data_IF_393807834776
#
_entry.id   IF_393807834776
#
_cell.length_a   1.000
_cell.length_b   1.000
_cell.length_c   1.000
_cell.angle_alpha   90.00
_cell.angle_beta   90.00
_cell.angle_gamma   90.00
#
_symmetry.space_group_name_H-M   'P 1'
#
loop_
_entity.id
_entity.type
_entity.pdbx_description
1 polymer ?
#
# COMPACT_ATOMS: atom_id res chain seq x y z
N UNK A 1 -2.18 31.84 -3.21
CA UNK A 1 -0.81 31.08 -3.40
C UNK A 1 -0.83 30.49 -2.46
N UNK A 2 -0.73 28.84 -2.09
CA UNK A 2 -0.39 28.03 -0.83
C UNK A 2 0.76 28.58 -0.31
N UNK A 3 1.35 28.94 0.43
CA UNK A 3 2.74 28.82 0.83
C UNK A 3 3.44 28.02 1.48
N UNK A 4 4.73 27.51 0.51
CA UNK A 4 5.05 26.10 0.67
C UNK A 4 6.45 26.47 2.17
N UNK A 5 6.43 25.42 2.36
CA UNK A 5 6.73 24.86 3.82
C UNK A 5 5.94 25.33 5.49
N UNK A 6 4.68 25.27 5.18
CA UNK A 6 3.81 25.73 6.09
C UNK A 6 3.84 24.33 6.98
N UNK A 7 3.99 24.71 8.21
CA UNK A 7 4.19 23.28 8.94
C UNK A 7 3.23 22.47 9.66
N UNK A 8 1.81 23.46 9.20
CA UNK A 8 0.44 22.74 9.26
C UNK A 8 -0.07 21.75 8.46
N UNK A 9 0.55 21.71 7.17
CA UNK A 9 0.08 21.31 6.15
C UNK A 9 0.47 19.97 5.86
N UNK A 10 1.97 20.69 5.91
CA UNK A 10 2.97 19.45 5.74
C UNK A 10 3.38 18.15 7.03
N UNK A 11 2.81 19.02 8.21
CA UNK A 11 2.09 17.81 9.09
C UNK A 11 0.90 17.01 9.05
N UNK A 12 0.05 17.24 8.16
CA UNK A 12 -1.52 16.66 7.88
C UNK A 12 -1.26 16.20 7.08
N UNK A 13 -0.16 16.52 6.16
CA UNK A 13 0.05 15.45 4.82
C UNK A 13 1.05 14.34 5.13
N UNK A 14 1.93 14.24 6.11
CA UNK A 14 2.99 13.31 6.79
C UNK A 14 1.54 12.60 7.64
N UNK A 15 0.70 13.23 8.00
CA UNK A 15 -0.33 11.88 8.79
C UNK A 15 -0.90 11.21 8.10
N UNK A 16 -0.94 11.23 6.55
CA UNK A 16 -1.79 10.29 5.76
C UNK A 16 -1.44 9.10 5.49
N UNK A 17 -0.38 8.65 5.94
CA UNK A 17 0.96 7.58 5.37
C UNK A 17 0.48 6.59 7.28
N UNK A 18 0.90 7.53 7.80
CA UNK A 18 0.33 6.82 9.06
C UNK A 18 -1.51 6.49 8.95
N UNK A 19 -2.55 7.42 8.51
CA UNK A 19 -4.14 6.83 8.46
C UNK A 19 -3.77 5.81 7.35
N UNK A 20 -3.39 5.93 6.07
CA UNK A 20 -3.66 4.37 4.65
C UNK A 20 -2.95 3.40 5.21
N UNK A 21 -1.67 3.77 5.92
CA UNK A 21 -0.33 2.30 5.70
C UNK A 21 -0.89 1.17 6.59
N UNK A 22 -1.84 0.91 6.96
CA UNK A 22 -2.56 -0.39 7.41
C UNK A 22 -3.10 -0.86 6.58
N UNK A 23 -3.65 -0.50 5.61
CA UNK A 23 -4.74 -1.18 4.94
C UNK A 23 -3.52 -2.15 4.00
N UNK A 24 -2.41 -1.94 3.33
CA UNK A 24 -1.21 -2.60 2.71
C UNK A 24 -1.03 -3.56 3.50
N UNK A 25 -0.47 -2.91 4.63
CA UNK A 25 0.18 -4.20 5.96
C UNK A 25 -1.15 -4.87 6.22
N UNK A 26 -2.13 -4.88 6.64
CA UNK A 26 -3.21 -5.67 7.76
C UNK A 26 -4.13 -6.09 6.61
N UNK A 27 -4.60 -5.41 5.91
CA UNK A 27 -5.55 -6.51 4.34
C UNK A 27 -4.83 -7.02 3.51
N UNK A 28 -3.78 -6.24 3.01
CA UNK A 28 -3.56 -7.14 1.51
C UNK A 28 -2.54 -7.82 1.80
N UNK A 29 -1.66 -8.10 2.94
CA UNK A 29 -0.76 -8.87 3.52
C UNK A 29 -0.57 -9.81 3.93
N UNK A 30 -1.38 -9.42 5.70
CA UNK A 30 -1.06 -10.15 6.69
C UNK A 30 -2.50 -11.04 6.91
N UNK A 31 -3.77 -10.31 7.39
CA UNK A 31 -5.15 -11.00 7.65
C UNK A 31 -5.98 -11.36 6.56
N UNK A 32 -6.24 -10.69 6.24
CA UNK A 32 -7.50 -10.99 4.96
C UNK A 32 -7.02 -12.09 4.02
N UNK A 33 -5.70 -11.98 3.47
CA UNK A 33 -5.40 -13.00 2.69
C UNK A 33 -5.31 -14.47 3.44
N UNK A 34 -5.35 -14.84 4.45
CA UNK A 34 -4.48 -15.98 5.14
C UNK A 34 -6.40 -16.60 5.80
N UNK A 35 -7.41 -15.21 6.05
CA UNK A 35 -8.37 -15.69 6.46
C UNK A 35 -9.32 -16.20 5.13
N UNK A 36 -8.82 -15.56 4.14
CA UNK A 36 -9.98 -15.53 2.73
C UNK A 36 -9.29 -17.21 2.36
N UNK A 37 -8.03 -17.86 2.27
CA UNK A 37 -7.47 -19.01 2.11
C UNK A 37 -8.83 -20.18 2.98
N UNK A 38 -8.57 -19.92 4.63
CA UNK A 38 -9.13 -20.28 5.76
C UNK A 38 -10.43 -20.51 5.66
N UNK A 39 -11.05 -19.56 5.10
CA UNK A 39 -13.11 -19.11 4.99
C UNK A 39 -12.98 -20.39 3.55
N UNK A 40 -12.38 -20.70 2.58
CA UNK A 40 -12.39 -21.17 1.31
C UNK A 40 -11.64 -22.42 0.95
N UNK A 41 -11.11 -23.07 2.13
CA UNK A 41 -10.27 -24.32 2.12
C UNK A 41 -11.44 -25.11 3.00
N UNK A 42 -11.37 -26.39 2.59
CA UNK A 42 -11.05 -27.60 3.72
C UNK A 42 -10.45 -28.28 4.07
N UNK A 43 -10.06 -28.64 5.22
CA UNK A 43 -9.08 -29.01 5.13
C UNK A 43 -10.00 -30.74 5.83
N UNK A 44 -8.86 -32.23 6.10
CA UNK A 44 -9.11 -33.13 7.26
C UNK A 44 -8.97 -33.22 8.14
N UNK A 45 -9.32 -34.48 9.05
CA UNK A 45 -8.98 -34.12 10.41
C UNK A 45 -7.09 -34.03 11.02
N UNK A 46 -6.48 -34.73 9.78
CA UNK A 46 -4.93 -34.59 9.43
C UNK A 46 -4.55 -33.29 8.78
N UNK A 47 -5.11 -32.00 8.83
CA UNK A 47 -4.82 -31.06 8.59
C UNK A 47 -4.32 -30.91 7.09
N UNK A 48 -4.54 -31.88 6.06
CA UNK A 48 -4.16 -32.01 4.70
C UNK A 48 -5.70 -31.37 3.77
N UNK A 49 -5.01 -30.48 3.27
CA UNK A 49 -6.13 -29.64 2.26
C UNK A 49 -7.06 -30.58 1.46
N UNK A 50 -8.48 -30.67 1.31
CA UNK A 50 -8.77 -31.62 0.45
C UNK A 50 -9.62 -30.51 -0.46
N UNK A 51 -9.85 -29.60 -0.25
CA UNK A 51 -10.75 -28.83 -1.19
C UNK A 51 -10.52 -26.94 -1.30
N UNK A 52 -9.56 -26.76 -2.19
CA UNK A 52 -9.29 -25.31 -1.97
C UNK A 52 -10.16 -24.28 -3.77
N UNK A 53 -10.73 -24.77 -3.91
CA UNK A 53 -11.36 -23.99 -5.19
C UNK A 53 -12.51 -22.89 -4.56
N UNK A 54 -12.67 -22.45 -5.09
CA UNK A 54 -13.85 -20.93 -5.00
C UNK A 54 -14.41 -21.13 -6.58
N UNK A 55 -15.84 -21.01 -6.36
CA UNK A 55 -16.68 -21.03 -8.02
C UNK A 55 -17.32 -19.56 -7.74
N UNK A 56 -17.00 -19.14 -8.70
CA UNK A 56 -17.47 -17.50 -9.15
C UNK A 56 -18.17 -18.02 -10.22
N UNK A 57 -18.91 -16.97 -10.68
CA UNK A 57 -19.81 -16.38 -12.41
C UNK A 57 -19.79 -18.39 -12.93
N UNK A 58 -20.15 -19.42 -12.03
CA UNK A 58 -20.39 -20.19 -12.82
C UNK A 58 -18.93 -21.00 -13.26
N UNK A 59 -17.67 -20.74 -12.98
CA UNK A 59 -16.25 -21.08 -13.08
C UNK A 59 -15.74 -21.31 -11.51
N UNK A 60 -15.00 -22.25 -11.38
CA UNK A 60 -13.77 -22.80 -10.34
C UNK A 60 -12.78 -22.28 -10.41
N UNK A 61 -12.30 -21.46 -9.34
CA UNK A 61 -10.73 -20.94 -9.33
C UNK A 61 -10.35 -21.60 -8.47
N UNK A 62 -8.57 -21.87 -8.60
CA UNK A 62 -8.34 -22.09 -7.00
C UNK A 62 -8.29 -20.67 -5.51
N UNK A 63 -8.67 -20.78 -4.99
CA UNK A 63 -8.56 -19.82 -3.50
C UNK A 63 -7.66 -18.86 -4.09
N UNK A 64 -6.02 -19.09 -4.21
CA UNK A 64 -5.04 -18.38 -3.92
C UNK A 64 -4.98 -17.27 -5.03
N UNK A 65 -4.89 -17.94 -6.36
CA UNK A 65 -5.00 -17.63 -7.21
C UNK A 65 -6.41 -16.56 -7.82
N UNK A 66 -7.65 -17.21 -7.18
CA UNK A 66 -8.75 -16.17 -7.57
C UNK A 66 -8.61 -15.19 -6.79
N UNK A 67 -7.81 -14.90 -5.40
CA UNK A 67 -7.39 -13.77 -5.08
C UNK A 67 -6.34 -12.98 -5.52
N UNK A 68 -5.62 -13.79 -5.89
CA UNK A 68 -4.53 -13.08 -6.94
C UNK A 68 -5.10 -12.15 -8.11
N UNK A 69 -6.17 -12.54 -9.16
CA UNK A 69 -6.88 -12.09 -9.97
C UNK A 69 -7.44 -11.15 -9.28
N UNK A 70 -8.34 -11.23 -8.49
CA UNK A 70 -8.99 -10.04 -7.79
C UNK A 70 -8.46 -8.50 -7.40
N UNK A 71 -7.15 -8.94 -6.97
CA UNK A 71 -6.48 -7.58 -6.60
C UNK A 71 -5.38 -6.89 -7.68
N UNK A 72 -5.26 -7.68 -8.84
CA UNK A 72 -4.92 -7.56 -10.24
C UNK A 72 -5.57 -6.73 -10.79
N UNK A 73 -6.82 -6.89 -10.93
CA UNK A 73 -7.93 -6.25 -10.97
C UNK A 73 -8.38 -5.10 -10.58
N UNK A 74 -8.37 -5.10 -9.80
CA UNK A 74 -8.27 -3.57 -8.63
C UNK A 74 -7.17 -2.47 -9.28
N UNK A 75 -6.00 -3.18 -9.03
CA UNK A 75 -5.11 -2.09 -9.58
C UNK A 75 -4.90 -1.97 -11.00
N UNK A 76 -5.46 -2.71 -12.00
CA UNK A 76 -5.70 -2.13 -13.94
C UNK A 76 -6.64 -0.99 -13.75
N UNK A 77 -7.61 -1.28 -12.87
CA UNK A 77 -9.09 -0.44 -13.33
C UNK A 77 -8.15 1.30 -12.85
N UNK A 78 -7.11 0.71 -11.54
CA UNK A 78 -7.17 2.24 -10.70
C UNK A 78 -6.04 2.82 -11.68
N UNK A 79 -4.92 1.71 -12.25
CA UNK A 79 -4.08 2.45 -13.35
C UNK A 79 -4.71 2.99 -14.78
N UNK A 80 -5.86 2.16 -15.21
CA UNK A 80 -6.49 2.84 -16.32
C UNK A 80 -7.46 4.52 -16.45
N UNK A 81 -8.01 4.47 -14.67
CA UNK A 81 -9.12 5.68 -14.22
C UNK A 81 -8.08 6.94 -13.93
N UNK A 82 -6.77 6.02 -12.91
CA UNK A 82 -5.84 7.28 -12.69
C UNK A 82 -5.74 8.89 -13.09
N UNK A 83 -5.16 8.38 -14.30
CA UNK A 83 -4.48 9.46 -14.84
C UNK A 83 -6.20 10.80 -15.44
N UNK A 84 -7.02 10.02 -15.60
CA UNK A 84 -8.23 10.93 -15.98
C UNK A 84 -8.74 11.56 -14.97
N UNK A 85 -8.52 10.74 -13.79
CA UNK A 85 -9.08 11.30 -12.69
C UNK A 85 -8.48 12.61 -12.11
N UNK A 86 -7.34 12.58 -12.20
CA UNK A 86 -5.87 13.57 -11.90
C UNK A 86 -6.23 14.53 -13.00
N UNK A 87 -6.61 14.30 -14.01
CA UNK A 87 -6.49 15.41 -15.07
C UNK A 87 -7.99 16.81 -14.63
N UNK A 88 -8.76 15.76 -14.18
CA UNK A 88 -10.04 16.23 -13.73
C UNK A 88 -10.03 17.02 -12.77
N UNK A 89 -9.29 16.56 -11.76
CA UNK A 89 -8.95 17.31 -10.23
C UNK A 89 -8.31 17.94 -10.58
N UNK A 90 -7.15 18.32 -11.29
CA UNK A 90 -6.13 19.45 -11.39
C UNK A 90 -6.73 20.54 -11.88
N UNK A 91 -7.82 20.25 -12.99
CA UNK A 91 -8.72 21.41 -14.13
C UNK A 91 -10.05 22.02 -13.21
N UNK A 92 -9.83 21.21 -12.28
CA UNK A 92 -11.50 21.45 -11.29
C UNK A 92 -10.95 22.24 -10.06
N UNK A 93 -9.80 21.83 -9.69
CA UNK A 93 -9.19 22.42 -8.46
C UNK A 93 -9.76 21.60 -6.94
N UNK A 94 -10.43 20.32 -7.30
CA UNK A 94 -11.44 19.73 -6.54
C UNK A 94 -10.13 17.99 -5.54
N UNK A 95 -8.98 18.20 -6.09
CA UNK A 95 -8.03 17.00 -5.40
C UNK A 95 -7.94 16.58 -4.44
N UNK A 96 -8.31 17.36 -3.13
CA UNK A 96 -9.15 17.13 -1.78
C UNK A 96 -10.26 16.46 -1.65
N UNK A 97 -11.23 16.94 -2.48
CA UNK A 97 -12.60 16.11 -2.64
C UNK A 97 -12.42 14.51 -3.35
N UNK A 98 -11.78 14.51 -4.37
CA UNK A 98 -10.98 13.12 -4.74
C UNK A 98 -10.10 12.02 -3.75
N UNK A 99 -9.15 12.84 -2.93
CA UNK A 99 -8.74 11.99 -2.26
C UNK A 99 -9.17 11.55 -0.98
N UNK A 100 -10.36 12.27 -0.38
CA UNK A 100 -11.64 12.36 0.99
C UNK A 100 -12.64 10.75 0.17
N UNK A 101 -13.04 11.19 -1.43
CA UNK A 101 -13.95 9.93 -1.66
C UNK A 101 -13.42 8.86 -2.09
N UNK A 102 -12.04 8.55 -2.33
CA UNK A 102 -11.66 7.34 -2.10
C UNK A 102 -11.30 6.86 -0.83
N UNK A 103 -10.42 7.41 -0.44
CA UNK A 103 -10.20 7.26 1.43
C UNK A 103 -11.86 6.69 2.23
N UNK A 104 -12.31 7.50 2.04
CA UNK A 104 -13.75 7.04 2.77
C UNK A 104 -14.19 5.34 1.47
N UNK A 105 -14.20 5.47 0.10
CA UNK A 105 -14.61 4.00 -0.12
C UNK A 105 -13.47 2.93 0.50
N UNK A 106 -12.16 3.35 0.42
CA UNK A 106 -11.30 2.81 1.39
C UNK A 106 -11.39 2.13 2.88
N UNK A 107 -11.84 2.77 3.22
CA UNK A 107 -12.05 2.57 5.22
C UNK A 107 -13.42 1.99 5.05
N UNK A 108 -14.66 2.73 4.19
CA UNK A 108 -15.87 1.89 4.19
C UNK A 108 -15.99 0.17 3.93
N UNK A 109 -15.26 0.13 2.62
CA UNK A 109 -15.14 -1.01 2.05
C UNK A 109 -14.41 -2.18 3.09
N UNK A 110 -13.03 -1.79 4.11
CA UNK A 110 -12.61 -2.47 5.14
C UNK A 110 -13.40 -2.57 6.25
N UNK A 111 -14.03 -1.65 6.60
CA UNK A 111 -15.22 -2.05 7.16
C UNK A 111 -16.35 -3.06 7.06
N UNK A 112 -16.24 -2.89 5.37
CA UNK A 112 -17.46 -4.10 4.99
C UNK A 112 -17.02 -5.45 4.98
N UNK A 113 -15.66 -5.69 5.05
CA UNK A 113 -14.95 -7.62 5.29
C UNK A 113 -15.21 -7.24 6.76
N UNK A 114 -15.28 -7.25 7.75
CA UNK A 114 -16.08 -7.33 8.88
C UNK A 114 -17.17 -8.16 8.83
N UNK A 115 -17.67 -8.16 8.31
CA UNK A 115 -19.17 -9.19 7.70
C UNK A 115 -19.10 -10.37 6.25
N UNK A 116 -17.81 -10.24 6.36
CA UNK A 116 -17.14 -11.57 5.31
C UNK A 116 -17.04 -12.87 5.98
N UNK A 117 -17.67 -14.02 5.27
CA UNK A 117 -17.61 -15.28 5.64
C UNK A 117 -17.73 -16.38 4.67
N UNK A 118 -17.42 -17.40 4.36
CA UNK A 118 -17.40 -18.21 3.46
C UNK A 118 -19.21 -18.50 2.60
N UNK A 119 -20.03 -18.18 3.19
CA UNK A 119 -21.16 -18.03 2.91
C UNK A 119 -21.72 -16.67 2.06
N UNK A 120 -20.56 -15.53 2.45
CA UNK A 120 -20.86 -14.43 1.44
C UNK A 120 -19.43 -13.70 0.15
N UNK A 121 -19.03 -14.64 0.09
CA UNK A 121 -18.13 -14.22 -0.77
C UNK A 121 -18.07 -13.61 -1.50
N UNK A 122 -18.95 -13.04 -1.97
CA UNK A 122 -18.77 -11.97 -3.63
C UNK A 122 -19.04 -10.87 -2.63
N UNK A 123 -19.34 -10.58 -1.73
CA UNK A 123 -19.49 -9.30 -0.75
C UNK A 123 -18.29 -8.72 -0.40
N UNK A 124 -17.22 -9.80 -0.01
CA UNK A 124 -16.09 -9.70 0.65
C UNK A 124 -14.95 -9.67 -0.66
N UNK A 125 -15.22 -10.16 -1.82
CA UNK A 125 -14.77 -9.81 -2.88
C UNK A 125 -14.59 -8.13 -3.38
N UNK A 126 -15.84 -7.93 -3.41
CA UNK A 126 -16.47 -7.03 -3.62
C UNK A 126 -16.00 -5.58 -2.82
N UNK A 127 -15.64 -5.91 -1.61
CA UNK A 127 -15.37 -4.92 -0.25
C UNK A 127 -13.58 -4.82 -0.86
N UNK A 128 -13.40 -6.08 -1.16
CA UNK A 128 -11.42 -6.21 -1.41
C UNK A 128 -11.38 -5.27 -2.54
N UNK A 129 -11.92 -5.62 -3.42
CA UNK A 129 -11.91 -4.75 -4.93
C UNK A 129 -12.15 -3.53 -4.25
N UNK A 130 -12.91 -2.67 -3.87
CA UNK A 130 -13.22 -1.51 -3.39
C UNK A 130 -12.04 -0.99 -2.63
N UNK A 131 -11.60 -1.61 -1.46
CA UNK A 131 -10.73 -1.12 -0.20
C UNK A 131 -9.52 -0.77 -1.43
N UNK A 132 -9.16 -1.88 -2.12
CA UNK A 132 -8.09 -1.63 -3.13
C UNK A 132 -7.92 -0.64 -3.93
N UNK A 133 -9.22 -0.21 -4.87
CA UNK A 133 -8.76 1.35 -5.67
C UNK A 133 -9.39 2.26 -4.60
N UNK A 134 -9.95 2.18 -3.58
CA UNK A 134 -10.25 3.39 -2.58
C UNK A 134 -8.63 3.47 -2.03
N UNK A 135 -7.80 2.90 -1.87
CA UNK A 135 -6.20 2.60 -1.25
C UNK A 135 -5.40 3.27 -2.65
N UNK A 136 -5.57 3.22 -3.66
CA UNK A 136 -4.60 3.25 -4.66
C UNK A 136 -4.98 4.65 -5.42
N UNK A 137 -6.53 4.54 -5.82
CA UNK A 137 -7.08 6.06 -5.76
C UNK A 137 -6.89 7.10 -5.23
N UNK A 138 -6.54 7.08 -3.43
CA UNK A 138 -6.04 7.71 -2.61
C UNK A 138 -4.47 8.30 -2.47
N UNK A 139 -4.04 7.81 -3.14
CA UNK A 139 -2.59 7.80 -2.63
C UNK A 139 -2.44 8.60 -3.84
N UNK A 140 -2.80 8.47 -5.33
CA UNK A 140 -2.72 9.67 -6.36
C UNK A 140 -2.80 10.70 -6.27
N UNK A 141 -3.98 10.98 -5.25
CA UNK A 141 -4.10 12.30 -5.24
C UNK A 141 -3.25 13.00 -4.08
N UNK A 142 -2.63 12.01 -3.24
CA UNK A 142 -1.91 12.04 -1.66
C UNK A 142 -0.81 12.29 -2.34
N UNK A 143 0.35 12.00 -3.31
CA UNK A 143 1.44 12.23 -3.61
C UNK A 143 1.27 13.57 -4.72
N UNK A 144 0.34 14.21 -5.00
CA UNK A 144 0.30 15.26 -6.26
C UNK A 144 0.54 16.43 -5.38
N UNK A 145 0.10 16.53 -3.81
CA UNK A 145 0.52 17.67 -3.06
C UNK A 145 2.08 17.71 -2.72
N UNK A 146 2.46 16.93 -2.42
CA UNK A 146 3.86 16.69 -2.24
C UNK A 146 4.94 18.39 -2.72
N UNK A 147 4.73 18.24 -4.18
CA UNK A 147 5.38 19.32 -4.80
C UNK A 147 4.28 20.68 -4.73
N UNK A 148 3.45 21.09 -4.10
CA UNK A 148 2.31 21.77 -3.96
C UNK A 148 2.67 22.70 -2.20
N UNK A 149 3.02 21.80 -1.50
CA UNK A 149 3.41 21.78 -0.03
C UNK A 149 4.54 22.20 0.10
N UNK A 150 5.82 21.50 -0.27
CA UNK A 150 6.98 21.75 -0.01
C UNK A 150 7.82 21.95 -1.19
N UNK A 151 9.28 22.54 -0.84
CA UNK A 151 10.18 23.00 -1.47
C UNK A 151 11.05 21.22 -2.25
N UNK A 152 11.62 21.13 -3.57
CA UNK A 152 12.18 20.50 -4.14
C UNK A 152 13.64 19.74 -3.35
N UNK A 153 14.16 20.69 -2.38
CA UNK A 153 15.16 19.99 -1.23
C UNK A 153 14.80 19.26 -0.15
N UNK A 154 13.11 19.16 0.13
CA UNK A 154 12.78 18.57 0.98
C UNK A 154 11.60 17.26 0.88
N UNK A 155 11.40 17.38 -0.67
CA UNK A 155 10.71 16.09 -0.85
C UNK A 155 11.30 14.93 -0.32
N UNK A 156 12.83 14.58 -0.28
CA UNK A 156 13.39 12.72 0.23
C UNK A 156 12.65 13.11 1.79
N UNK A 157 12.67 13.99 2.65
CA UNK A 157 13.11 13.90 3.88
C UNK A 157 11.06 13.90 4.43
N UNK A 158 10.43 14.83 3.36
CA UNK A 158 9.36 14.68 4.33
C UNK A 158 8.64 13.25 3.95
N UNK A 159 8.80 12.54 2.51
CA UNK A 159 8.65 11.31 2.05
C UNK A 159 8.97 10.46 2.96
N UNK A 160 10.05 10.35 3.10
CA UNK A 160 10.69 9.37 4.33
C UNK A 160 9.98 9.62 5.43
N UNK A 161 9.90 10.87 6.06
CA UNK A 161 9.21 10.92 7.30
C UNK A 161 7.09 10.41 7.08
N UNK A 162 6.67 10.36 5.99
CA UNK A 162 5.88 9.95 5.94
C UNK A 162 5.58 8.83 5.50
N UNK A 163 6.65 7.83 4.88
CA UNK A 163 6.74 6.68 4.99
C UNK A 163 6.99 5.88 6.35
N UNK A 164 7.52 6.74 7.12
CA UNK A 164 8.11 6.13 8.55
C UNK A 164 7.31 6.23 9.84
N UNK A 165 6.02 7.24 9.27
CA UNK A 165 4.96 7.29 10.42
C UNK A 165 3.60 6.33 9.67
N UNK A 166 3.64 5.79 8.52
CA UNK A 166 3.13 5.03 8.41
C UNK A 166 3.18 3.56 8.62
N UNK A 167 4.53 3.37 8.31
CA UNK A 167 5.21 2.02 9.36
C UNK A 167 5.15 1.74 10.88
N UNK A 168 5.14 2.65 11.58
CA UNK A 168 4.44 2.64 12.92
C UNK A 168 3.45 2.58 13.36
N UNK A 169 2.12 3.57 12.49
CA UNK A 169 1.15 3.67 12.65
C UNK A 169 0.25 1.85 12.28
N UNK A 170 1.14 1.60 10.70
CA UNK A 170 0.11 0.20 10.82
C UNK A 170 1.03 -1.11 11.48
N UNK A 171 2.18 -0.93 12.04
CA UNK A 171 2.91 -1.78 13.35
C UNK A 171 2.00 -1.89 14.45
N UNK A 172 1.68 -0.41 15.32
CA UNK A 172 1.00 -0.94 16.81
C UNK A 172 -0.27 -1.62 16.21
N UNK A 173 -0.73 -1.00 15.10
CA UNK A 173 -2.34 -1.63 14.86
C UNK A 173 -2.56 -2.85 14.21
N UNK A 174 -1.91 -3.56 13.80
CA UNK A 174 -1.14 -4.49 13.39
C UNK A 174 -0.83 -5.84 14.48
N UNK A 175 0.09 -5.33 15.54
CA UNK A 175 0.47 -5.93 16.42
C UNK A 175 -0.98 -5.97 17.47
N UNK A 176 -1.80 -5.04 17.72
CA UNK A 176 -2.76 -4.89 18.24
C UNK A 176 -3.97 -6.27 17.82
N UNK A 177 -4.28 -5.61 16.52
CA UNK A 177 -4.71 -7.49 15.98
C UNK A 177 -4.08 -9.07 16.31
N UNK A 178 -3.06 -8.89 16.17
CA UNK A 178 -2.30 -9.62 16.33
C UNK A 178 -2.84 -10.37 17.94
N UNK A 179 -2.42 -9.40 18.61
CA UNK A 179 -3.04 -9.69 20.29
C UNK A 179 -4.50 -10.45 20.24
N UNK A 180 -5.56 -9.57 19.99
CA UNK A 180 -6.78 -9.82 19.25
C UNK A 180 -7.35 -11.20 18.69
N UNK A 181 -6.19 -11.49 18.14
CA UNK A 181 -6.27 -13.16 17.57
C UNK A 181 -5.70 -14.10 18.35
N UNK A 182 -4.66 -13.65 19.03
CA UNK A 182 -3.75 -14.95 19.83
C UNK A 182 -4.34 -15.30 20.92
N UNK A 183 -5.39 -13.66 21.38
CA UNK A 183 -6.02 -14.46 23.00
C UNK A 183 -7.39 -13.84 23.11
N UNK A 184 -8.18 -14.01 21.96
CA UNK A 184 -9.56 -13.93 22.41
C UNK A 184 -10.58 -13.86 23.35
N UNK A 185 -10.17 -14.56 24.31
CA UNK A 185 -11.00 -14.23 25.56
C UNK A 185 -10.41 -13.51 26.64
N UNK A 186 -9.51 -12.68 26.16
CA UNK A 186 -8.79 -11.64 26.97
C UNK A 186 -10.16 -10.42 27.04
N UNK A 187 -10.36 -10.15 25.22
CA UNK A 187 -11.27 -9.28 24.87
C UNK A 187 -13.13 -9.61 24.92
N UNK A 188 -12.93 -11.30 25.46
CA UNK A 188 -14.25 -11.67 25.49
C UNK A 188 -14.95 -11.78 24.08
N UNK A 189 -13.93 -12.31 23.08
CA UNK A 189 -14.60 -12.65 22.01
C UNK A 189 -14.81 -14.10 21.82
N UNK A 190 -15.59 -14.31 20.85
CA UNK A 190 -15.59 -15.74 20.70
C UNK A 190 -14.94 -16.61 19.99
N UNK A 191 -14.14 -18.00 20.23
CA UNK A 191 -13.61 -18.27 18.86
C UNK A 191 -14.28 -18.32 17.06
N UNK A 192 -12.73 -18.31 16.79
CA UNK A 192 -13.30 -18.76 15.18
C UNK A 192 -12.97 -17.35 14.42
N UNK A 193 -13.45 -16.89 13.26
CA UNK A 193 -13.02 -16.08 12.90
C UNK A 193 -13.18 -14.43 13.36
N UNK A 194 -14.07 -14.37 14.17
CA UNK A 194 -14.40 -13.15 14.61
C UNK A 194 -13.25 -12.43 15.00
N UNK A 195 -12.01 -12.50 15.75
CA UNK A 195 -10.76 -11.20 15.58
C UNK A 195 -10.43 -11.45 14.44
N UNK A 196 -10.37 -11.90 13.56
CA UNK A 196 -9.91 -11.46 12.31
C UNK A 196 -10.82 -10.63 11.58
N UNK A 197 -11.57 -10.64 11.51
CA UNK A 197 -13.01 -9.76 11.09
C UNK A 197 -13.02 -8.58 11.36
N UNK A 198 -13.12 -8.40 13.33
CA UNK A 198 -12.82 -7.49 13.92
C UNK A 198 -11.18 -6.49 13.35
N UNK A 199 -10.41 -7.23 13.21
CA UNK A 199 -9.07 -6.19 12.60
C UNK A 199 -9.58 -5.27 11.57
N UNK A 200 -10.73 -5.96 10.57
CA UNK A 200 -10.73 -5.21 9.51
C UNK A 200 -11.22 -3.42 10.07
N UNK A 201 -12.53 -3.97 10.40
CA UNK A 201 -13.20 -3.24 10.89
C UNK A 201 -12.68 -1.55 12.07
N UNK A 202 -11.57 -2.46 12.54
CA UNK A 202 -10.39 -1.36 13.05
C UNK A 202 -9.49 -0.66 12.07
N UNK A 203 -9.26 -1.57 11.33
CA UNK A 203 -8.78 -0.96 10.08
C UNK A 203 -9.31 0.24 9.31
N UNK A 204 -10.25 0.03 8.78
CA UNK A 204 -11.68 0.93 8.25
C UNK A 204 -11.55 2.37 8.98
N UNK A 205 -11.89 2.45 10.73
CA UNK A 205 -12.05 2.54 11.41
C UNK A 205 -10.47 3.87 11.82
N UNK A 206 -9.61 3.06 11.39
CA UNK A 206 -7.97 4.08 11.94
C UNK A 206 -7.79 4.94 10.67
N UNK A 207 -8.13 4.43 9.53
CA UNK A 207 -7.82 5.19 8.35
C UNK A 207 -8.84 6.01 7.69
N UNK A 208 -10.19 5.59 8.64
CA UNK A 208 -11.26 6.98 8.48
C UNK A 208 -10.87 8.27 9.10
N UNK A 209 -10.83 7.48 10.83
CA UNK A 209 -10.63 8.67 11.72
C UNK A 209 -9.27 9.62 11.58
N UNK A 210 -8.33 9.15 11.06
CA UNK A 210 -7.03 9.74 11.07
C UNK A 210 -7.04 10.15 9.88
N UNK A 211 -7.23 10.34 8.98
CA UNK A 211 -7.84 11.17 7.56
C UNK A 211 -8.35 12.19 8.08
N UNK A 212 -8.79 12.40 8.99
CA UNK A 212 -9.74 13.79 9.00
C UNK A 212 -8.26 14.69 9.87
N UNK A 213 -7.17 14.41 10.14
CA UNK A 213 -6.40 15.40 10.31
C UNK A 213 -5.54 15.59 9.03
N UNK A 214 -5.28 15.13 8.31
CA UNK A 214 -5.29 15.01 6.85
C UNK A 214 -6.02 16.30 6.04
N UNK A 215 -7.36 15.70 6.27
CA UNK A 215 -8.52 16.56 5.59
C UNK A 215 -8.53 17.75 5.91
N UNK A 216 -8.31 18.47 7.43
CA UNK A 216 -8.58 19.52 8.05
C UNK A 216 -7.12 20.53 7.72
N UNK A 217 -6.16 20.13 7.35
CA UNK A 217 -4.72 20.73 7.07
C UNK A 217 -4.39 20.72 5.96
N UNK A 218 -4.62 19.79 4.80
CA UNK A 218 -4.77 20.23 3.43
C UNK A 218 -5.81 21.35 2.99
N UNK A 219 -5.21 22.09 1.64
CA UNK A 219 -5.71 23.05 1.18
C UNK A 219 -6.79 22.75 0.31
N UNK A 220 -7.85 22.98 0.53
CA UNK A 220 -8.96 23.40 -0.69
C UNK A 220 -8.38 24.06 -1.76
N UNK A 221 -8.04 23.22 -3.23
CA UNK A 221 -7.48 23.58 -4.33
C UNK A 221 -8.40 25.08 -4.62
N UNK A 222 -8.08 26.05 -5.16
CA UNK A 222 -8.82 26.66 -5.87
C UNK A 222 -9.65 26.42 -6.94
N UNK A 223 -11.21 27.15 -7.09
CA UNK A 223 -11.75 26.43 -8.08
C UNK A 223 -11.43 27.50 -9.12
N UNK A 224 -10.91 27.10 -10.21
CA UNK A 224 -10.64 27.56 -11.56
C UNK A 224 -11.66 27.82 -12.17
N UNK A 225 -11.71 28.61 -12.87
CA UNK A 225 -13.06 28.99 -13.52
C UNK A 225 -13.11 28.20 -14.83
N UNK A 226 -14.09 27.30 -14.68
CA UNK A 226 -14.35 26.47 -15.79
C UNK A 226 -15.17 27.72 -17.09
N UNK A 227 -14.59 27.70 -17.75
CA UNK A 227 -15.43 27.96 -19.11
C UNK A 227 -16.39 27.05 -19.91
N UNK A 228 -16.87 27.01 -20.85
CA UNK A 228 -17.99 26.79 -21.27
C UNK A 228 -17.88 25.09 -21.38
N UNK A 229 -16.69 24.72 -21.48
CA UNK A 229 -16.30 23.50 -21.81
C UNK A 229 -16.43 22.22 -20.52
N UNK A 230 -16.62 21.10 -20.83
CA UNK A 230 -17.15 20.16 -19.85
C UNK A 230 -15.98 19.80 -19.20
N UNK A 231 -15.34 20.03 -17.99
CA UNK A 231 -14.53 19.34 -16.98
C UNK A 231 -13.50 18.10 -17.21
N UNK A 232 -14.76 17.33 -18.02
CA UNK A 232 -14.08 16.00 -18.40
C UNK A 232 -13.58 15.86 -19.46
N UNK A 233 -14.10 16.50 -20.86
CA UNK A 233 -12.93 17.28 -21.53
C UNK A 233 -11.57 18.16 -21.72
N UNK A 234 -11.65 18.81 -20.86
CA UNK A 234 -10.34 19.48 -20.27
C UNK A 234 -9.68 18.76 -19.74
N UNK A 235 -9.87 17.72 -18.62
CA UNK A 235 -9.26 16.77 -18.23
C UNK A 235 -8.64 15.57 -18.73
N UNK A 236 -9.27 15.51 -19.98
CA UNK A 236 -9.32 14.39 -21.12
C UNK A 236 -7.24 14.86 -22.10
N UNK A 237 -7.99 16.23 -22.20
CA UNK A 237 -7.10 17.05 -23.20
C UNK A 237 -5.97 16.98 -22.26
N UNK A 238 -5.31 17.61 -21.37
CA UNK A 238 -4.82 17.63 -19.96
C UNK A 238 -3.87 16.53 -20.01
N UNK A 239 -4.41 14.84 -19.95
CA UNK A 239 -3.80 13.68 -20.00
C UNK A 239 -2.89 13.73 -21.79
N UNK A 240 -3.58 14.14 -22.52
CA UNK A 240 -3.17 13.64 -23.82
C UNK A 240 -1.49 15.09 -24.10
N UNK A 241 -1.80 16.02 -23.66
CA UNK A 241 -0.99 17.38 -23.80
C UNK A 241 0.30 16.53 -22.82
N UNK A 242 0.55 15.92 -21.18
CA UNK A 242 1.03 15.01 -20.76
C UNK A 242 1.60 14.43 -21.68
N UNK A 243 1.02 13.15 -22.01
CA UNK A 243 1.47 12.19 -21.95
C UNK A 243 2.09 12.50 -23.75
N UNK A 244 1.70 13.08 -24.60
CA UNK A 244 2.64 14.07 -25.64
C UNK A 244 3.74 14.65 -25.09
N UNK A 245 4.06 15.29 -24.12
CA UNK A 245 5.10 15.95 -23.03
C UNK A 245 6.14 15.11 -23.14
N UNK A 246 5.80 13.93 -22.06
CA UNK A 246 6.55 12.97 -21.73
C UNK A 246 7.36 12.24 -22.44
N UNK A 247 6.73 11.91 -24.03
CA UNK A 247 7.34 11.34 -25.13
C UNK A 247 8.44 11.87 -25.69
N UNK A 248 8.43 13.34 -25.43
CA UNK A 248 9.54 14.20 -26.29
C UNK A 248 10.52 14.39 -25.07
N UNK A 249 10.75 14.10 -23.74
CA UNK A 249 11.35 13.92 -22.54
C UNK A 249 12.40 12.79 -22.28
N UNK A 250 13.77 12.20 -23.43
CA UNK A 250 13.38 10.96 -23.35
C UNK A 250 14.49 10.87 -21.79
N UNK A 251 14.66 11.14 -20.90
CA UNK A 251 14.86 11.20 -19.16
C UNK A 251 14.14 10.78 -18.39
N UNK A 252 12.73 11.26 -18.53
CA UNK A 252 11.94 10.63 -17.66
C UNK A 252 10.80 9.53 -18.52
N UNK A 253 11.51 9.10 -19.69
CA UNK A 253 11.07 8.34 -20.28
C UNK A 253 11.84 6.97 -19.92
N UNK A 254 13.04 7.13 -19.73
CA UNK A 254 13.75 6.15 -19.16
C UNK A 254 13.78 5.66 -17.75
N UNK A 255 13.40 6.74 -17.29
CA UNK A 255 13.24 7.03 -15.82
C UNK A 255 11.43 6.19 -15.46
N UNK A 256 10.75 6.39 -16.46
CA UNK A 256 9.40 5.31 -16.04
C UNK A 256 9.41 4.59 -15.97
N UNK A 257 10.38 3.86 -17.08
CA UNK A 257 10.51 2.32 -17.42
C UNK A 257 11.19 1.63 -16.74
N UNK A 258 12.28 2.71 -15.85
CA UNK A 258 13.05 1.63 -14.71
C UNK A 258 12.21 1.46 -13.52
N UNK A 259 11.51 2.58 -13.32
CA UNK A 259 10.61 2.57 -12.16
C UNK A 259 9.40 1.68 -12.40
N UNK A 260 8.99 1.38 -13.62
CA UNK A 260 8.20 0.38 -13.60
C UNK A 260 8.83 -1.06 -13.32
N UNK A 261 10.13 -1.44 -14.14
CA UNK A 261 10.62 -2.80 -13.91
C UNK A 261 11.02 -3.30 -12.10
N UNK A 262 11.91 -1.90 -11.87
CA UNK A 262 12.39 -2.14 -10.02
C UNK A 262 10.99 -2.48 -9.46
N UNK A 263 10.10 -1.61 -9.64
CA UNK A 263 8.74 -1.44 -8.27
C UNK A 263 8.03 -2.95 -8.60
N UNK A 264 8.05 -3.71 -10.11
CA UNK A 264 7.29 -4.62 -9.98
C UNK A 264 8.48 -5.60 -9.24
N UNK A 265 9.75 -5.81 -9.19
CA UNK A 265 10.59 -6.65 -8.65
C UNK A 265 10.55 -6.71 -7.20
N UNK A 266 10.57 -5.20 -6.68
CA UNK A 266 10.13 -4.82 -5.38
C UNK A 266 8.69 -5.53 -4.55
N UNK A 267 7.74 -5.31 -5.56
CA UNK A 267 6.66 -5.42 -5.00
C UNK A 267 6.49 -7.48 -5.00
N UNK A 268 6.79 -7.90 -5.74
CA UNK A 268 6.85 -9.12 -6.18
C UNK A 268 7.26 -9.59 -5.23
N UNK A 269 9.03 -9.34 -4.48
CA UNK A 269 9.59 -9.94 -3.81
C UNK A 269 8.61 -9.41 -1.83
N UNK A 270 8.04 -8.52 -2.06
CA UNK A 270 7.01 -8.40 -0.90
C UNK A 270 5.87 -9.52 -0.95
N UNK A 271 5.27 -9.56 -1.84
CA UNK A 271 4.27 -10.49 -1.76
C UNK A 271 4.56 -11.65 -1.81
N UNK A 272 6.09 -12.29 -2.14
CA UNK A 272 5.89 -13.73 -2.25
C UNK A 272 7.09 -13.70 -0.78
N UNK A 273 7.66 -12.75 -0.08
CA UNK A 273 8.23 -13.13 1.17
C UNK A 273 8.22 -14.46 2.43
N UNK A 274 6.49 -14.32 2.64
CA UNK A 274 5.99 -14.94 3.67
C UNK A 274 5.87 -15.97 2.80
N UNK A 275 5.16 -16.36 1.62
CA UNK A 275 4.95 -17.66 0.91
C UNK A 275 6.49 -17.96 1.07
N UNK A 276 7.35 -17.91 0.43
CA UNK A 276 8.65 -18.02 0.89
C UNK A 276 9.23 -18.76 1.82
N UNK A 277 9.09 -18.11 3.23
CA UNK A 277 9.22 -18.71 4.58
C UNK A 277 8.38 -19.54 4.41
N UNK A 278 7.47 -19.71 4.68
CA UNK A 278 6.44 -20.93 4.60
C UNK A 278 6.98 -22.28 4.11
N UNK A 279 6.54 -22.01 2.45
CA UNK A 279 7.09 -23.36 1.93
C UNK A 279 8.40 -23.80 1.43
N UNK A 280 9.28 -22.95 1.52
CA UNK A 280 10.92 -23.17 1.70
C UNK A 280 11.43 -23.36 2.67
N UNK A 281 11.15 -22.94 3.94
CA UNK A 281 11.87 -22.25 5.23
C UNK A 281 10.93 -23.68 6.00
N UNK A 282 9.71 -23.72 5.87
CA UNK A 282 8.56 -24.30 6.91
C UNK A 282 8.62 -23.48 7.86
N UNK A 283 8.19 -21.84 8.04
CA UNK A 283 8.83 -21.26 8.72
C UNK A 283 7.29 -21.39 9.31
N UNK A 284 6.71 -21.64 10.66
CA UNK A 284 5.78 -21.23 11.50
C UNK A 284 4.82 -19.97 11.23
N UNK A 285 3.90 -20.13 11.40
CA UNK A 285 3.52 -18.58 11.58
C UNK A 285 3.80 -17.16 12.35
N UNK A 286 4.15 -17.44 13.40
CA UNK A 286 4.75 -16.75 14.05
C UNK A 286 6.00 -16.18 13.97
N UNK A 287 7.06 -17.04 13.59
CA UNK A 287 8.04 -16.35 12.84
C UNK A 287 8.30 -15.98 11.72
N UNK A 288 7.21 -15.74 10.55
CA UNK A 288 6.71 -15.09 9.69
C UNK A 288 6.22 -13.69 9.96
N UNK A 289 5.41 -13.80 10.85
CA UNK A 289 5.36 -12.47 11.80
C UNK A 289 6.04 -11.83 12.30
N UNK A 290 7.07 -12.30 12.99
CA UNK A 290 8.18 -11.56 13.20
C UNK A 290 8.96 -11.23 12.06
N UNK A 291 8.94 -11.89 11.18
CA UNK A 291 9.62 -11.17 9.78
C UNK A 291 9.45 -9.68 9.36
N UNK A 292 8.09 -10.13 9.41
CA UNK A 292 6.66 -9.01 8.62
C UNK A 292 7.04 -7.54 9.85
N UNK A 293 7.21 -7.87 10.99
CA UNK A 293 7.83 -6.90 12.33
C UNK A 293 9.13 -6.18 12.31
N UNK A 294 9.92 -7.06 11.70
CA UNK A 294 11.57 -6.90 11.35
C UNK A 294 11.56 -5.65 10.29
N UNK A 295 11.27 -5.97 9.03
CA UNK A 295 11.07 -5.55 7.80
C UNK A 295 10.72 -3.97 7.95
N UNK A 296 9.42 -4.10 8.77
CA UNK A 296 8.65 -2.72 8.98
C UNK A 296 9.48 -1.77 10.22
N UNK A 297 10.06 -2.04 11.09
CA UNK A 297 10.90 -1.82 12.08
C UNK A 297 12.21 -1.17 11.53
N UNK A 298 12.75 -2.18 10.83
CA UNK A 298 13.89 -1.21 9.99
C UNK A 298 14.03 -0.69 8.84
N UNK A 299 12.66 -0.91 8.04
CA UNK A 299 12.33 0.45 6.86
C UNK A 299 11.91 1.65 7.71
N UNK A 300 11.62 2.07 8.92
CA UNK A 300 11.47 3.53 9.50
C UNK A 300 13.06 3.80 9.36
N UNK A 301 14.33 2.77 9.95
CA UNK A 301 15.73 3.90 10.27
C UNK A 301 15.84 3.82 8.29
N UNK A 302 15.40 2.94 7.81
CA UNK A 302 16.15 2.72 5.89
C UNK A 302 15.12 4.01 5.61
N UNK A 303 14.30 4.34 5.48
CA UNK A 303 13.14 5.40 4.99
C UNK A 303 14.37 6.50 4.82
N UNK A 304 14.86 7.13 6.39
CA UNK A 304 15.77 8.20 6.87
C UNK A 304 16.69 8.09 5.79
N UNK A 305 17.70 6.57 6.83
CA UNK A 305 18.87 6.64 6.46
C UNK A 305 19.04 7.01 3.96
N UNK A 306 18.21 6.67 2.97
CA UNK A 306 18.17 6.74 1.99
C UNK A 306 18.32 7.95 1.91
N UNK A 307 17.43 8.72 2.88
CA UNK A 307 17.07 10.26 1.95
C UNK A 307 18.08 10.76 2.65
N UNK A 308 19.32 10.64 4.02
CA UNK A 308 20.35 11.23 4.46
C UNK A 308 21.42 11.29 2.91
N UNK A 309 21.27 9.92 2.27
CA UNK A 309 22.41 9.42 1.31
C UNK A 309 21.87 10.10 0.32
N UNK A 310 20.46 10.50 -0.28
CA UNK A 310 19.58 11.07 -1.46
C UNK A 310 20.36 12.90 -1.27
N UNK A 311 20.50 13.30 -0.39
CA UNK A 311 20.89 14.74 -0.13
C UNK A 311 22.24 15.16 -0.26
N UNK A 312 23.42 13.86 0.14
CA UNK A 312 24.72 13.89 -0.70
C UNK A 312 24.78 13.40 -1.87
N UNK A 313 24.41 12.45 -2.31
CA UNK A 313 24.68 11.91 -3.37
C UNK A 313 23.73 12.06 -4.37
N UNK A 314 22.56 12.65 -4.54
CA UNK A 314 21.05 12.75 -5.36
C UNK A 314 20.38 11.62 -5.51
N UNK A 315 19.00 11.59 -5.85
CA UNK A 315 18.68 10.63 -6.09
C UNK A 315 18.59 9.32 -7.05
N UNK A 316 18.72 9.84 -8.26
CA UNK A 316 19.21 8.79 -9.22
C UNK A 316 20.46 7.80 -8.78
N UNK A 317 21.56 8.44 -7.81
CA UNK A 317 22.12 7.53 -7.07
C UNK A 317 21.86 6.18 -6.05
N UNK A 318 21.42 7.04 -5.67
CA UNK A 318 20.94 6.41 -3.86
C UNK A 318 20.06 5.35 -4.84
N UNK A 319 19.07 5.62 -5.25
CA UNK A 319 17.81 4.82 -6.49
C UNK A 319 18.32 3.57 -6.79
N UNK A 320 19.96 3.93 -7.60
CA UNK A 320 20.69 3.04 -8.18
C UNK A 320 21.47 2.08 -6.55
N UNK A 321 21.91 2.68 -6.07
CA UNK A 321 22.57 1.64 -5.07
C UNK A 321 21.28 0.38 -4.54
N UNK A 322 20.03 1.15 -4.03
CA UNK A 322 18.99 0.42 -3.83
C UNK A 322 18.31 -1.12 -4.66
N UNK A 323 18.94 -0.46 -5.90
CA UNK A 323 18.26 -1.66 -7.05
C UNK A 323 19.54 -2.36 -6.92
N UNK A 324 20.51 -2.14 -7.11
CA UNK A 324 21.74 -3.46 -6.82
C UNK A 324 21.66 -4.29 -5.37
N UNK A 325 21.55 -3.28 -4.35
CA UNK A 325 20.95 -4.16 -3.14
C UNK A 325 20.25 -5.22 -2.90
N UNK A 326 18.77 -5.14 -3.74
CA UNK A 326 17.89 -5.58 -4.21
C UNK A 326 18.07 -7.01 -4.81
N UNK A 327 19.30 -6.66 -6.05
CA UNK A 327 19.53 -7.59 -6.81
C UNK A 327 20.10 -8.24 -6.31
N UNK A 328 20.63 -7.94 -5.26
CA UNK A 328 21.48 -8.64 -4.40
C UNK A 328 20.92 -9.83 -3.33
N UNK A 329 19.74 -8.72 -3.04
CA UNK A 329 18.87 -9.85 -1.84
C UNK A 329 18.14 -11.10 -2.86
N UNK A 330 17.85 -10.70 -3.79
CA UNK A 330 17.48 -12.07 -4.88
C UNK A 330 18.31 -13.15 -4.96
N UNK A 331 19.72 -13.06 -4.62
CA UNK A 331 20.51 -13.74 -5.30
C UNK A 331 20.91 -14.05 -4.07
N UNK A 332 20.84 -13.89 -2.49
CA UNK A 332 21.34 -14.00 -1.28
C UNK A 332 19.90 -15.26 -1.04
N UNK A 333 18.93 -14.98 -1.46
CA UNK A 333 17.81 -15.72 -0.82
C UNK A 333 17.69 -17.14 -1.44
N UNK A 334 18.16 -17.37 -2.21
CA UNK A 334 18.83 -18.54 -2.74
C UNK A 334 19.35 -19.63 -1.49
N UNK A 335 20.44 -18.63 -1.36
CA UNK A 335 21.00 -19.33 -0.03
C UNK A 335 20.71 -20.01 1.24
N UNK A 336 19.89 -19.06 1.41
CA UNK A 336 18.89 -19.15 2.85
C UNK A 336 18.10 -20.39 3.25
N UNK A 337 18.96 -21.03 3.73
CA UNK A 337 18.36 -21.94 4.29
C UNK A 337 18.00 -22.65 5.99
N UNK A 338 18.58 -20.98 6.53
CA UNK A 338 17.67 -21.47 8.32
C UNK A 338 17.37 -19.95 8.12
N UNK A 339 16.26 -19.65 9.23
CA UNK A 339 15.52 -18.73 10.41
C UNK A 339 16.20 -17.65 10.32
N UNK A 340 17.48 -18.23 10.97
CA UNK A 340 18.45 -16.74 11.19
C UNK A 340 18.71 -15.86 9.66
N UNK A 341 19.49 -16.96 9.15
CA UNK A 341 19.06 -16.27 7.61
C UNK A 341 18.31 -15.65 7.11
N UNK A 342 17.14 -15.75 7.35
CA UNK A 342 15.82 -15.27 6.85
C UNK A 342 15.64 -14.33 7.31
N UNK A 343 15.81 -14.18 9.08
CA UNK A 343 16.18 -12.86 9.56
C UNK A 343 16.95 -11.52 8.78
N UNK A 344 17.97 -12.09 8.80
CA UNK A 344 19.34 -11.22 8.25
C UNK A 344 18.71 -10.55 6.83
N UNK A 345 18.40 -11.57 6.03
CA UNK A 345 18.02 -11.03 5.02
C UNK A 345 16.45 -10.00 5.07
N UNK A 346 15.48 -10.41 5.82
CA UNK A 346 14.47 -9.32 5.96
C UNK A 346 14.91 -8.28 6.53
N UNK A 347 16.25 -7.58 7.59
CA UNK A 347 16.37 -6.64 7.70
C UNK A 347 17.06 -5.79 6.72
N UNK A 348 17.64 -6.44 6.28
CA UNK A 348 18.83 -6.16 4.52
C UNK A 348 17.22 -5.47 3.76
N UNK A 349 16.37 -6.45 3.49
CA UNK A 349 15.03 -5.74 3.13
C UNK A 349 14.51 -4.71 3.51
N UNK A 350 13.75 -4.64 4.84
CA UNK A 350 13.47 -3.46 5.61
C UNK A 350 14.32 -2.17 5.05
N UNK A 351 15.48 -2.29 5.42
CA UNK A 351 16.52 -1.37 5.05
C UNK A 351 16.10 -0.45 3.81
N UNK A 352 16.18 -1.75 2.58
CA UNK A 352 16.25 -0.69 1.71
C UNK A 352 14.28 -0.55 1.01
N UNK A 353 13.35 -1.20 1.70
CA UNK A 353 12.14 -1.39 1.28
C UNK A 353 11.34 0.27 1.70
N UNK A 354 12.11 0.90 2.69
CA UNK A 354 11.93 2.06 3.03
C UNK A 354 12.35 2.70 2.52
N UNK A 355 13.97 3.11 2.38
CA UNK A 355 14.31 3.69 0.92
C UNK A 355 13.76 3.98 -0.36
N UNK A 356 13.66 3.02 -0.73
CA UNK A 356 13.04 2.56 -2.28
C UNK A 356 11.89 3.37 -2.21
N UNK A 357 10.90 2.64 -1.35
CA UNK A 357 9.57 3.79 -1.08
C UNK A 357 9.38 4.89 -0.95
N UNK A 358 10.10 5.41 -0.32
CA UNK A 358 10.49 7.21 0.04
C UNK A 358 10.75 7.89 -1.11
N UNK A 359 12.16 7.31 -1.61
CA UNK A 359 12.80 8.25 -2.58
C UNK A 359 11.84 7.83 -3.98
N UNK A 360 11.62 6.54 -4.47
CA UNK A 360 10.66 6.81 -5.56
C UNK A 360 9.23 7.74 -5.25
N UNK A 361 8.46 8.12 -4.68
CA UNK A 361 7.82 9.10 -4.19
C UNK A 361 8.13 10.38 -4.58
N UNK A 362 9.51 10.68 -3.82
CA UNK A 362 9.90 12.22 -4.12
C UNK A 362 10.75 12.69 -5.59
N UNK A 363 11.06 11.37 -6.27
CA UNK A 363 11.46 12.14 -7.24
C UNK A 363 10.34 11.66 -8.51
#
# INVERSE_FOLDING_TARGET
>A
MLQKGNKRTITGWVFYDWANSVYPLIISSAIFPILFETQTSQKNAAGHTIYDTVSFLGREFHNTEFYAYVICLSYIVVALISPLLSGIADVSGKKLSFMKFFAYLGSISCMGLFFFDASNLEFGILCSVFASIGYAGSIVFYNAYLPEIATEEEYDFLSARGFALGYIGSVILLVFNLVTIQFPDLFGFSEGSFPARFSFLLVGLWWAGFSQITFSNLPKGDKKESGDESVFSKGYREIQSVFVRVRTMPVLNKYLAAFFFYSMGVQTVMYLAASFGDKELGLPGDQLILTVLIIQFVAIGGSFLFAFISKKFGNKISLMIMVVIWIGICGAAYFVYTVYQFYALAFVVGMVMGGIQSLSRST
#
